data_IF_569389825742
#
_entry.id   IF_569389825742
#
_cell.length_a   1.000
_cell.length_b   1.000
_cell.length_c   1.000
_cell.angle_alpha   90.00
_cell.angle_beta   90.00
_cell.angle_gamma   90.00
#
_symmetry.space_group_name_H-M   'P 1'
#
loop_
_entity.id
_entity.type
_entity.pdbx_description
1 polymer ?
#
# COMPACT_ATOMS: atom_id res chain seq x y z
N UNK A 1 12.08 28.83 13.76
CA UNK A 1 10.69 28.06 13.70
C UNK A 1 9.78 27.59 12.74
N UNK A 2 9.55 26.56 12.67
CA UNK A 2 9.15 25.67 11.57
C UNK A 2 7.63 26.61 11.01
N UNK A 3 7.36 26.91 10.01
CA UNK A 3 5.98 27.30 9.50
C UNK A 3 4.98 26.52 9.11
N UNK A 4 3.98 26.50 9.16
CA UNK A 4 2.72 25.94 8.57
C UNK A 4 3.31 25.75 6.56
N UNK A 5 3.67 26.31 6.01
CA UNK A 5 4.10 26.40 4.75
C UNK A 5 5.41 25.17 4.80
N UNK A 6 6.07 25.36 5.28
CA UNK A 6 6.78 24.23 5.34
C UNK A 6 6.58 22.70 5.64
N UNK A 7 5.90 22.71 7.01
CA UNK A 7 4.96 21.22 7.35
C UNK A 7 4.20 20.90 6.10
N UNK A 8 3.47 21.72 5.46
CA UNK A 8 3.02 21.56 3.90
C UNK A 8 3.69 20.56 2.97
N UNK A 9 4.85 21.29 2.96
CA UNK A 9 5.74 21.02 2.03
C UNK A 9 5.88 19.45 2.73
N UNK A 10 6.62 19.52 3.26
CA UNK A 10 7.07 18.25 4.28
C UNK A 10 5.91 16.88 3.99
N UNK A 11 4.60 17.11 4.07
CA UNK A 11 3.14 16.46 4.42
C UNK A 11 2.94 16.07 3.10
N UNK A 12 3.43 16.72 2.15
CA UNK A 12 3.71 16.62 0.20
C UNK A 12 4.52 15.51 -0.16
N UNK A 13 5.84 15.62 0.53
CA UNK A 13 7.15 15.09 0.23
C UNK A 13 7.09 13.16 0.85
N UNK A 14 6.83 13.78 2.52
CA UNK A 14 6.11 12.29 2.90
C UNK A 14 4.83 11.01 2.76
N UNK A 15 4.10 11.64 1.78
CA UNK A 15 3.09 10.98 1.08
C UNK A 15 3.58 9.46 0.74
N UNK A 16 2.87 8.50 1.37
CA UNK A 16 3.04 7.55 0.97
C UNK A 16 2.66 6.33 -0.01
N UNK A 17 3.00 5.55 -1.02
CA UNK A 17 2.63 4.99 -2.28
C UNK A 17 1.47 3.97 -1.28
N UNK A 18 0.33 4.07 -1.91
CA UNK A 18 -0.87 3.43 -1.90
C UNK A 18 -0.97 2.38 -3.12
N UNK A 19 -1.10 0.85 -2.28
CA UNK A 19 -1.60 -0.34 -2.79
C UNK A 19 -2.54 -1.48 -2.48
N UNK A 20 -2.85 -2.50 -3.35
CA UNK A 20 -3.60 -3.49 -3.29
C UNK A 20 -2.80 -4.59 -3.14
N UNK A 21 -3.48 -5.90 -2.46
CA UNK A 21 -2.50 -7.16 -2.03
C UNK A 21 -4.00 -7.77 -2.39
N UNK A 22 -4.07 -8.57 -3.24
CA UNK A 22 -5.45 -9.97 -3.67
C UNK A 22 -4.59 -11.27 -4.17
N UNK A 23 -5.38 -11.67 -4.44
CA UNK A 23 -4.85 -13.41 -4.49
C UNK A 23 -6.12 -14.73 -4.68
N UNK A 24 -6.03 -15.60 -4.93
CA UNK A 24 -6.42 -16.83 -4.58
C UNK A 24 -5.90 -18.14 -3.86
N UNK A 25 -6.61 -18.43 -2.67
CA UNK A 25 -5.74 -19.43 -2.13
C UNK A 25 -5.86 -20.82 -2.83
N UNK A 26 -5.24 -21.77 -2.64
CA UNK A 26 -5.06 -22.89 -3.00
C UNK A 26 -5.97 -23.82 -3.40
N UNK A 27 -7.11 -23.77 -1.89
CA UNK A 27 -8.29 -24.44 -1.80
C UNK A 27 -9.24 -23.47 -2.34
N UNK A 28 -10.10 -24.37 -3.79
CA UNK A 28 -10.75 -23.78 -4.47
C UNK A 28 -12.37 -23.14 -4.01
N UNK A 29 -12.76 -23.71 -2.77
CA UNK A 29 -14.17 -22.68 -1.99
C UNK A 29 -13.55 -22.25 -0.71
N UNK A 30 -12.36 -21.60 -1.17
CA UNK A 30 -11.72 -20.68 -0.10
C UNK A 30 -12.29 -19.11 -0.27
N UNK A 31 -12.24 -17.92 0.29
CA UNK A 31 -12.46 -16.77 0.03
C UNK A 31 -11.21 -16.13 -0.36
N UNK A 32 -11.01 -15.27 -1.48
CA UNK A 32 -10.03 -14.75 -1.68
C UNK A 32 -9.33 -14.03 -0.87
N UNK A 33 -8.22 -13.38 -1.09
CA UNK A 33 -7.77 -12.64 -0.41
C UNK A 33 -7.75 -11.23 -0.84
N UNK A 34 -7.96 -10.17 -0.24
CA UNK A 34 -8.01 -8.46 -1.02
C UNK A 34 -7.61 -7.90 0.75
N UNK A 35 -6.46 -6.95 0.20
CA UNK A 35 -6.22 -5.78 1.29
C UNK A 35 -5.80 -4.57 0.95
N UNK A 36 -5.70 -3.85 1.66
CA UNK A 36 -5.40 -2.16 1.17
C UNK A 36 -4.12 -1.61 2.11
N UNK A 37 -2.89 -1.09 1.57
CA UNK A 37 -1.51 -0.91 2.25
C UNK A 37 -0.98 0.59 1.88
N UNK A 38 -0.60 0.96 2.30
CA UNK A 38 0.48 2.48 2.43
C UNK A 38 1.94 1.84 2.75
N UNK A 39 2.60 2.22 1.49
CA UNK A 39 4.14 2.45 1.55
C UNK A 39 5.04 3.38 2.02
N UNK A 40 5.62 3.50 2.64
CA UNK A 40 6.80 5.15 3.49
C UNK A 40 7.79 4.62 2.66
N UNK A 41 8.23 4.58 1.58
CA UNK A 41 9.42 4.61 0.72
C UNK A 41 11.01 4.99 1.29
N UNK A 42 10.62 6.04 2.43
CA UNK A 42 11.72 6.39 2.93
C UNK A 42 11.97 6.39 4.66
N UNK A 43 11.08 4.96 4.83
CA UNK A 43 11.34 4.83 6.29
C UNK A 43 11.16 3.28 6.20
N UNK A 44 11.24 2.21 5.64
CA UNK A 44 11.06 1.16 5.61
C UNK A 44 9.73 0.89 6.28
N UNK A 45 9.08 1.27 6.06
CA UNK A 45 7.55 1.22 7.23
C UNK A 45 6.42 0.84 5.74
N UNK A 46 5.48 -0.05 6.18
CA UNK A 46 4.44 -0.20 5.54
C UNK A 46 3.23 -0.61 6.96
N UNK A 47 2.23 -0.14 5.84
CA UNK A 47 0.86 -0.19 7.02
C UNK A 47 0.15 -1.27 6.10
N UNK A 48 -0.52 -2.59 6.32
CA UNK A 48 -1.17 -3.07 5.72
C UNK A 48 -2.61 -3.77 6.53
N UNK A 49 -3.85 -3.05 5.83
CA UNK A 49 -4.89 -3.45 6.11
C UNK A 49 -5.50 -4.81 6.07
N UNK A 50 -6.09 -5.95 6.20
CA UNK A 50 -6.55 -7.26 6.47
C UNK A 50 -7.96 -7.02 6.63
N UNK A 51 -9.45 -6.76 5.39
CA UNK A 51 -10.82 -6.59 6.34
C UNK A 51 -11.46 -8.39 6.83
N UNK A 52 -10.69 -9.18 6.76
CA UNK A 52 -10.67 -10.80 6.85
C UNK A 52 -10.87 -10.89 8.12
N UNK A 53 -9.71 -10.18 8.82
CA UNK A 53 -9.66 -10.44 10.32
C UNK A 53 -9.41 -9.03 11.09
N UNK A 54 -9.88 -8.29 10.00
CA UNK A 54 -10.30 -6.61 10.85
C UNK A 54 -9.02 -5.82 11.31
N UNK A 55 -7.83 -6.31 10.83
CA UNK A 55 -6.10 -6.26 11.78
C UNK A 55 -5.44 -5.52 10.57
N UNK A 56 -4.78 -4.17 11.15
CA UNK A 56 -4.02 -3.61 10.27
C UNK A 56 -2.70 -4.37 10.93
N UNK A 57 -1.63 -4.34 9.63
CA UNK A 57 -0.09 -5.33 10.21
C UNK A 57 0.90 -4.17 9.48
N UNK A 58 1.77 -3.87 10.75
CA UNK A 58 3.05 -3.51 9.98
C UNK A 58 3.99 -4.16 9.37
N UNK A 59 4.98 -3.96 8.13
CA UNK A 59 5.82 -4.77 7.88
C UNK A 59 6.69 -3.52 7.13
N UNK A 60 8.07 -4.21 6.27
CA UNK A 60 8.61 -3.24 5.98
C UNK A 60 8.83 -2.93 4.74
N UNK A 61 7.67 -3.77 3.56
CA UNK A 61 7.90 -2.96 2.33
C UNK A 61 6.48 -3.96 2.24
N UNK A 62 5.81 -3.48 0.60
CA UNK A 62 4.84 -4.32 -0.05
C UNK A 62 5.02 -5.64 -0.01
N UNK A 63 6.07 -5.84 -0.79
CA UNK A 63 6.37 -7.31 -1.23
C UNK A 63 6.81 -8.53 -0.02
N UNK A 64 6.74 -8.03 1.07
CA UNK A 64 6.76 -8.44 2.34
C UNK A 64 5.28 -9.29 2.94
N UNK A 65 4.66 -8.09 1.85
CA UNK A 65 3.31 -8.67 2.49
C UNK A 65 2.50 -9.82 1.60
N UNK A 66 3.01 -9.27 0.19
CA UNK A 66 2.62 -10.73 -0.88
C UNK A 66 3.27 -12.12 -0.58
N UNK A 67 4.61 -11.63 -0.01
CA UNK A 67 5.11 -13.05 0.40
C UNK A 67 4.68 -13.62 1.55
N UNK A 68 4.40 -12.68 2.43
CA UNK A 68 3.89 -13.45 3.75
C UNK A 68 2.57 -14.38 3.15
N UNK A 69 1.89 -13.98 2.48
CA UNK A 69 0.52 -14.68 1.93
C UNK A 69 0.79 -15.28 0.16
N UNK A 70 2.12 -15.68 0.34
CA UNK A 70 2.39 -16.60 -0.82
C UNK A 70 2.53 -18.18 -0.95
N UNK A 71 2.07 -18.37 0.66
CA UNK A 71 2.01 -20.09 1.14
C UNK A 71 0.57 -20.49 0.70
N UNK A 72 -0.06 -19.22 0.58
CA UNK A 72 -1.71 -19.48 0.85
C UNK A 72 -2.25 -19.60 -1.07
N UNK A 73 -1.23 -18.62 -1.81
CA UNK A 73 -1.81 -18.78 -3.37
C UNK A 73 -1.30 -18.57 -4.60
N UNK A 74 -1.81 -17.92 -4.97
CA UNK A 74 -1.06 -16.56 -6.12
C UNK A 74 -1.30 -15.42 -5.87
N UNK A 75 -0.79 -14.71 -5.31
CA UNK A 75 -0.74 -13.10 -4.81
C UNK A 75 -0.49 -11.84 -5.70
N UNK A 76 -0.73 -11.10 -6.01
CA UNK A 76 -0.82 -10.05 -6.12
C UNK A 76 -0.60 -8.42 -5.91
N UNK A 77 0.54 -7.63 -6.10
CA UNK A 77 0.15 -6.28 -5.91
C UNK A 77 -0.18 -5.55 -7.01
N UNK A 78 -0.69 -4.74 -6.66
CA UNK A 78 -1.71 -3.51 -7.59
C UNK A 78 -1.15 -2.12 -6.92
N UNK A 79 -0.64 -0.97 -7.13
CA UNK A 79 0.04 0.07 -6.78
C UNK A 79 -0.97 1.09 -7.47
N UNK A 80 -1.46 2.07 -6.49
CA UNK A 80 -2.30 3.14 -6.93
C UNK A 80 -1.53 4.30 -7.18
N UNK A 81 -0.29 4.34 -7.67
CA UNK A 81 0.28 5.52 -8.36
C UNK A 81 -0.35 6.31 -9.03
N UNK A 82 -0.94 7.48 -8.60
CA UNK A 82 -1.85 8.33 -9.91
C UNK A 82 -0.78 8.43 -11.24
N UNK A 83 -0.90 8.43 -12.08
CA UNK A 83 -0.53 9.22 -13.35
C UNK A 83 -0.45 10.51 -12.83
N UNK A 84 1.50 10.97 -12.85
CA UNK A 84 2.02 12.31 -12.42
C UNK A 84 0.88 13.57 -13.23
N UNK A 85 -0.03 13.27 -14.16
CA UNK A 85 0.09 14.41 -15.07
C UNK A 85 -1.66 15.15 -15.13
N UNK A 86 -1.48 15.43 -13.49
CA UNK A 86 -2.73 16.32 -14.12
C UNK A 86 -2.51 18.25 -13.54
N UNK A 87 -1.16 18.02 -13.59
CA UNK A 87 -0.52 19.62 -13.22
C UNK A 87 -0.35 20.15 -15.08
N UNK A 88 -0.33 18.85 -16.21
CA UNK A 88 -0.03 19.38 -17.62
C UNK A 88 -1.33 19.61 -18.26
N UNK A 89 -2.18 19.50 -17.69
CA UNK A 89 -3.72 19.88 -18.87
C UNK A 89 -4.48 20.86 -18.40
N UNK A 90 -3.60 21.91 -17.84
CA UNK A 90 -4.45 22.89 -17.62
C UNK A 90 -3.54 24.12 -17.88
N UNK A 91 -2.61 23.91 -19.04
CA UNK A 91 -1.54 24.97 -20.08
C UNK A 91 -2.14 25.21 -21.68
#
# INVERSE_FOLDING_TARGET
MTSIATLAELARLARPRLFAVYGLRHHPDAPPIIGWGMEFEGQDDVLFYLPEDSVTHHTVSAERVAQRFASLGEMHIDWFDEPSDRAEQLR
#
